data_IF_334258111247
#
_entry.id   IF_334258111247
#
_cell.length_a   1.000
_cell.length_b   1.000
_cell.length_c   1.000
_cell.angle_alpha   90.00
_cell.angle_beta   90.00
_cell.angle_gamma   90.00
#
_symmetry.space_group_name_H-M   'P 1'
#
loop_
_entity.id
_entity.type
_entity.pdbx_description
1 polymer ?
#
# COMPACT_ATOMS: atom_id res chain seq x y z
N UNK A 1 -5.31 13.33 -5.80
CA UNK A 1 -4.63 13.01 -6.42
C UNK A 1 -3.63 11.76 -6.29
N UNK A 2 -3.76 11.14 -7.00
CA UNK A 2 -3.09 9.71 -7.26
C UNK A 2 -1.53 10.15 -7.40
N UNK A 3 -0.68 9.31 -6.56
CA UNK A 3 1.07 9.24 -7.28
C UNK A 3 1.46 8.30 -7.52
N UNK A 4 2.77 7.64 -8.43
CA UNK A 4 3.26 6.47 -9.14
C UNK A 4 4.58 6.57 -8.71
N UNK A 5 5.20 5.53 -7.41
CA UNK A 5 6.13 5.43 -6.82
C UNK A 5 7.17 4.40 -7.88
N UNK A 6 7.98 4.95 -8.28
CA UNK A 6 8.96 3.54 -8.57
C UNK A 6 10.17 3.42 -7.64
N UNK A 7 10.34 2.02 -7.12
CA UNK A 7 11.48 1.64 -6.78
C UNK A 7 12.23 0.89 -7.37
N UNK A 8 13.50 1.26 -6.87
CA UNK A 8 15.10 0.98 -7.43
C UNK A 8 15.21 -0.54 -8.18
N UNK A 9 14.47 -1.32 -7.81
CA UNK A 9 14.46 -2.63 -8.09
C UNK A 9 13.31 -2.80 -9.26
N UNK A 10 13.14 -1.56 -9.62
CA UNK A 10 11.91 -1.32 -10.97
C UNK A 10 10.27 -1.68 -10.31
N UNK A 11 10.40 -1.99 -8.95
CA UNK A 11 9.16 -2.31 -8.77
C UNK A 11 8.04 -1.16 -8.59
N UNK A 12 6.63 -1.03 -9.48
CA UNK A 12 6.01 0.07 -9.51
C UNK A 12 4.45 0.03 -8.78
N UNK A 13 4.39 0.83 -7.59
CA UNK A 13 3.13 0.90 -7.04
C UNK A 13 2.49 2.47 -7.09
N UNK A 14 1.14 2.29 -6.92
CA UNK A 14 0.56 3.80 -6.90
C UNK A 14 -0.03 4.48 -5.74
N UNK A 15 0.05 5.34 -5.52
CA UNK A 15 -0.11 6.11 -4.02
C UNK A 15 -1.67 6.63 -4.26
N UNK A 16 -2.65 6.27 -3.35
CA UNK A 16 -4.44 6.86 -3.75
C UNK A 16 -4.66 7.08 -2.37
N UNK A 17 -5.23 8.24 -2.19
CA UNK A 17 -5.70 9.05 -1.05
C UNK A 17 -7.39 8.11 -1.10
N UNK A 18 -8.07 7.99 -0.31
CA UNK A 18 -9.60 7.73 0.17
C UNK A 18 -10.65 8.57 -0.97
N UNK A 19 -10.17 9.73 -1.24
CA UNK A 19 -11.16 10.76 -2.27
C UNK A 19 -10.81 10.65 -3.09
N UNK A 20 -10.17 10.01 -3.93
CA UNK A 20 -9.09 9.19 -5.26
C UNK A 20 -9.63 7.78 -5.82
N UNK A 21 -10.47 7.14 -4.69
CA UNK A 21 -10.94 5.86 -4.63
C UNK A 21 -11.62 5.35 -6.44
N UNK A 22 -11.12 4.50 -6.91
CA UNK A 22 -11.86 4.59 -8.08
C UNK A 22 -12.21 3.12 -8.24
N UNK A 23 -13.47 1.90 -8.28
CA UNK A 23 -13.74 0.89 -7.99
C UNK A 23 -13.96 0.13 -9.40
N UNK A 24 -13.61 0.54 -10.10
CA UNK A 24 -13.57 0.53 -11.38
C UNK A 24 -11.90 0.66 -12.47
N UNK A 25 -10.80 1.04 -11.80
CA UNK A 25 -10.05 0.93 -11.97
C UNK A 25 -8.84 -0.14 -12.57
N UNK A 26 -9.06 -0.52 -13.80
CA UNK A 26 -8.89 -1.71 -14.32
C UNK A 26 -7.47 -2.13 -14.57
N UNK A 27 -6.57 -1.23 -14.26
CA UNK A 27 -5.31 -1.79 -14.02
C UNK A 27 -4.96 -2.07 -12.54
N UNK A 28 -5.56 -2.13 -11.91
CA UNK A 28 -5.36 -2.69 -10.40
C UNK A 28 -5.51 -4.18 -10.12
N UNK A 29 -4.60 -4.95 -9.79
CA UNK A 29 -4.45 -6.14 -9.30
C UNK A 29 -4.75 -6.50 -7.95
N UNK A 30 -4.30 -5.28 -6.93
CA UNK A 30 -4.38 -6.00 -5.69
C UNK A 30 -4.44 -4.68 -4.94
N UNK A 31 -5.01 -3.99 -3.77
CA UNK A 31 -5.12 -2.87 -3.03
C UNK A 31 -4.07 -3.29 -1.70
N UNK A 32 -3.30 -2.27 -0.88
CA UNK A 32 -3.29 -2.33 0.49
C UNK A 32 -3.79 -0.95 1.07
N UNK A 33 -4.67 -0.80 2.02
CA UNK A 33 -5.40 0.33 2.27
C UNK A 33 -5.23 0.33 3.63
N UNK A 34 -4.54 1.32 4.12
CA UNK A 34 -4.11 1.60 5.43
C UNK A 34 -5.16 2.73 6.35
N UNK A 35 -6.24 2.12 6.23
CA UNK A 35 -7.54 3.18 7.23
C UNK A 35 -8.85 1.94 6.77
N UNK A 36 -9.26 1.99 8.10
CA UNK A 36 -10.40 0.82 8.38
C UNK A 36 -11.56 1.16 7.19
N UNK A 37 -11.81 3.03 7.05
CA UNK A 37 -12.66 3.37 6.55
C UNK A 37 -12.55 2.46 4.47
N UNK A 38 -11.66 2.43 4.40
CA UNK A 38 -11.57 1.59 2.53
C UNK A 38 -12.46 -0.03 3.04
N UNK A 39 -13.59 0.33 2.07
CA UNK A 39 -14.62 -0.87 1.57
C UNK A 39 -14.23 -1.06 0.09
N UNK A 40 -13.06 -1.52 0.13
CA UNK A 40 -12.83 -2.33 -1.40
C UNK A 40 -13.64 -3.31 -2.33
N UNK A 41 -13.93 -3.60 -3.36
CA UNK A 41 -14.60 -4.45 -4.07
C UNK A 41 -13.71 -5.19 -4.30
N UNK A 42 -12.45 -5.03 -4.76
CA UNK A 42 -11.97 -5.73 -5.63
C UNK A 42 -10.75 -6.31 -4.79
N UNK A 43 -10.09 -7.31 -4.62
CA UNK A 43 -8.52 -8.01 -4.17
C UNK A 43 -8.11 -6.97 -3.41
N UNK A 44 -7.96 -6.54 -2.20
CA UNK A 44 -7.24 -6.00 -1.35
C UNK A 44 -7.31 -6.41 0.41
N UNK A 45 -5.91 -5.46 0.91
CA UNK A 45 -6.00 -5.98 2.27
C UNK A 45 -6.13 -5.32 3.28
N UNK A 46 -7.33 -5.03 3.69
CA UNK A 46 -7.29 -3.67 4.74
C UNK A 46 -6.80 -3.36 6.26
N UNK A 47 -5.90 -2.58 6.24
CA UNK A 47 -5.12 -2.67 7.61
C UNK A 47 -5.97 -1.02 8.66
N UNK A 48 -6.38 -1.70 9.71
CA UNK A 48 -6.75 -1.21 11.12
C UNK A 48 -5.66 -0.13 11.67
N UNK A 49 -5.56 0.91 10.58
CA UNK A 49 -4.40 2.06 11.29
C UNK A 49 -4.83 3.19 11.94
N UNK A 50 -5.06 3.60 12.92
CA UNK A 50 -5.78 4.77 13.22
C UNK A 50 -4.85 6.21 13.21
N UNK A 51 -5.78 7.05 12.87
CA UNK A 51 -4.49 8.50 12.35
C UNK A 51 -3.98 9.63 13.48
N UNK A 52 -2.46 9.31 12.86
CA UNK A 52 -1.07 9.47 13.58
C UNK A 52 -0.78 8.59 14.56
N UNK A 53 -1.01 7.42 14.71
CA UNK A 53 -0.78 6.50 15.55
C UNK A 53 0.09 5.07 14.77
N UNK A 54 0.62 3.97 15.21
CA UNK A 54 0.65 2.90 14.91
C UNK A 54 -0.16 1.29 14.23
N UNK A 55 0.12 0.96 13.52
CA UNK A 55 -1.31 0.02 13.45
C UNK A 55 -1.38 -0.79 14.34
N UNK A 56 -3.13 -0.84 14.48
CA UNK A 56 -3.60 -1.81 15.89
C UNK A 56 -2.77 -3.22 15.81
N UNK A 57 -2.40 -3.82 14.93
CA UNK A 57 -1.91 -5.03 15.04
C UNK A 57 -0.69 -5.06 14.06
N UNK A 58 0.81 -4.83 14.59
CA UNK A 58 1.85 -5.10 14.24
C UNK A 58 2.69 -5.90 13.32
N UNK A 59 2.22 -7.15 13.55
CA UNK A 59 2.62 -8.57 13.27
C UNK A 59 1.77 -8.74 11.86
N UNK A 60 0.63 -8.44 11.85
CA UNK A 60 -0.66 -8.62 10.83
C UNK A 60 0.33 -7.29 9.47
N UNK A 61 0.31 -6.03 10.40
CA UNK A 61 0.64 -5.34 9.24
C UNK A 61 2.42 -5.29 8.60
N UNK A 62 3.20 -6.08 9.12
CA UNK A 62 4.05 -6.54 8.74
C UNK A 62 4.23 -7.37 7.78
N UNK A 63 3.41 -8.72 7.64
CA UNK A 63 2.63 -9.50 7.14
C UNK A 63 2.32 -9.23 5.41
N UNK A 64 1.11 -8.53 5.90
CA UNK A 64 0.40 -8.18 4.84
C UNK A 64 1.24 -6.90 3.97
N UNK A 65 1.86 -5.59 4.30
CA UNK A 65 2.77 -4.86 4.03
C UNK A 65 3.66 -5.78 2.57
N UNK A 66 4.69 -6.59 3.48
CA UNK A 66 5.29 -7.46 2.84
C UNK A 66 4.75 -8.37 1.50
N UNK A 67 4.00 -8.87 1.70
CA UNK A 67 3.35 -9.58 0.53
C UNK A 67 2.65 -8.98 -0.17
N UNK A 68 1.82 -7.62 -0.02
CA UNK A 68 1.18 -6.73 -0.91
C UNK A 68 2.90 -6.19 -2.07
N UNK A 69 3.92 -6.31 -1.55
CA UNK A 69 4.86 -5.84 -2.27
C UNK A 69 5.90 -6.93 -2.74
N UNK A 70 5.80 -8.10 -2.45
CA UNK A 70 5.96 -9.17 -3.49
C UNK A 70 5.21 -9.53 -4.08
N UNK A 71 4.03 -9.32 -4.74
CA UNK A 71 3.20 -9.22 -5.57
C UNK A 71 3.67 -8.81 -6.68
N UNK A 72 3.74 -7.14 -6.32
CA UNK A 72 4.12 -5.78 -6.65
C UNK A 72 5.55 -5.99 -7.61
N UNK A 73 6.35 -6.69 -7.05
CA UNK A 73 7.89 -7.00 -7.35
C UNK A 73 7.84 -8.61 -8.65
N UNK A 74 7.01 -9.04 -8.54
CA UNK A 74 6.19 -9.96 -9.42
C UNK A 74 6.01 -9.62 -10.60
N UNK A 75 5.56 -7.62 -10.56
CA UNK A 75 4.94 -7.49 -11.87
C UNK A 75 3.79 -6.90 -11.76
N UNK A 76 2.81 -7.99 -10.88
CA UNK A 76 1.30 -6.71 -10.15
C UNK A 76 1.53 -5.72 -10.16
N UNK A 77 0.25 -4.79 -10.60
CA UNK A 77 -0.32 -3.79 -10.45
C UNK A 77 -0.72 -3.43 -8.64
N UNK A 78 0.22 -2.75 -7.70
CA UNK A 78 -0.69 -2.84 -6.52
C UNK A 78 -0.94 -1.15 -6.12
N UNK A 79 -2.11 -1.09 -5.38
CA UNK A 79 -2.45 0.43 -4.89
C UNK A 79 -2.36 0.54 -3.80
N UNK A 80 -1.76 1.22 -3.27
CA UNK A 80 -1.35 1.55 -1.53
C UNK A 80 -2.32 2.45 -1.16
N UNK A 81 -2.65 3.09 -0.14
CA UNK A 81 -3.56 3.92 0.02
C UNK A 81 -3.96 4.26 1.83
N UNK A 82 -4.07 5.50 1.95
CA UNK A 82 -4.68 5.67 3.44
C UNK A 82 -5.97 6.79 2.84
N UNK A 83 -6.10 7.86 4.25
CA UNK A 83 -7.16 8.61 4.18
C UNK A 83 -6.48 9.82 3.14
N UNK A 84 -5.41 10.29 3.30
CA UNK A 84 -4.69 10.94 2.32
C UNK A 84 -3.89 10.97 1.64
N UNK A 85 -3.39 9.54 1.56
CA UNK A 85 -2.38 9.05 0.66
C UNK A 85 -1.39 9.36 0.62
N UNK A 86 -0.84 10.45 1.95
CA UNK A 86 0.52 10.80 1.94
C UNK A 86 1.27 10.26 3.24
N UNK A 87 0.61 10.47 4.72
CA UNK A 87 1.25 9.87 5.12
C UNK A 87 1.51 8.85 6.26
N UNK A 88 0.40 7.92 6.43
CA UNK A 88 0.78 6.23 6.96
C UNK A 88 1.20 5.83 5.25
N UNK A 89 0.52 6.23 4.00
CA UNK A 89 1.23 5.49 2.78
C UNK A 89 2.52 6.10 2.94
N UNK A 90 3.23 7.26 2.92
CA UNK A 90 4.60 7.55 3.42
C UNK A 90 5.61 6.45 4.04
N UNK A 91 5.01 6.49 5.38
CA UNK A 91 5.60 5.34 5.91
C UNK A 91 5.55 4.12 5.79
N UNK A 92 4.99 3.55 4.89
CA UNK A 92 4.50 2.00 4.69
C UNK A 92 5.88 2.09 3.43
N UNK A 93 5.55 3.20 2.17
CA UNK A 93 6.62 3.23 1.31
C UNK A 93 8.75 3.45 1.81
N UNK A 94 8.32 4.05 3.08
CA UNK A 94 9.95 4.53 3.00
C UNK A 94 10.10 2.98 3.92
N UNK A 95 9.01 2.66 4.46
CA UNK A 95 9.46 0.86 5.45
C UNK A 95 9.88 0.22 4.21
N UNK A 96 9.35 -0.28 3.25
CA UNK A 96 9.33 -0.97 2.52
C UNK A 96 11.07 -0.70 1.43
N UNK A 97 11.29 0.69 1.08
CA UNK A 97 12.38 0.87 0.44
C UNK A 97 13.48 1.05 1.18
N UNK A 98 13.80 0.79 2.47
CA UNK A 98 14.60 0.65 3.24
C UNK A 98 15.10 -0.64 3.47
N UNK A 99 14.20 -1.75 3.42
CA UNK A 99 14.61 -2.97 3.69
C UNK A 99 14.67 -3.55 1.62
N UNK A 100 14.89 -2.31 0.84
CA UNK A 100 15.55 -3.13 -0.48
C UNK A 100 17.09 -3.03 -0.51
N UNK A 101 17.88 -2.65 0.81
CA UNK A 101 19.42 -2.78 0.57
C UNK A 101 19.35 -4.02 1.70
N UNK A 102 18.90 -4.53 2.04
CA UNK A 102 18.69 -5.92 2.86
C UNK A 102 18.12 -6.83 1.73
N UNK A 103 19.31 -7.69 1.08
CA UNK A 103 19.16 -8.92 0.48
C UNK A 103 18.60 -9.90 0.99
N UNK A 104 16.85 -10.22 0.47
CA UNK A 104 16.18 -11.32 0.94
C UNK A 104 16.90 -12.78 0.39
#
# INVERSE_FOLDING_TARGET
>A
MSCEIRFPDGTIVRGAALSDRDANADWRDRGLYLDARWAPTWPATVLAWPDLGLPVDNARADQAIRRAFEHARGGGNLEVGCAGGLGRTGTVLDFVQRQHGELW
#
